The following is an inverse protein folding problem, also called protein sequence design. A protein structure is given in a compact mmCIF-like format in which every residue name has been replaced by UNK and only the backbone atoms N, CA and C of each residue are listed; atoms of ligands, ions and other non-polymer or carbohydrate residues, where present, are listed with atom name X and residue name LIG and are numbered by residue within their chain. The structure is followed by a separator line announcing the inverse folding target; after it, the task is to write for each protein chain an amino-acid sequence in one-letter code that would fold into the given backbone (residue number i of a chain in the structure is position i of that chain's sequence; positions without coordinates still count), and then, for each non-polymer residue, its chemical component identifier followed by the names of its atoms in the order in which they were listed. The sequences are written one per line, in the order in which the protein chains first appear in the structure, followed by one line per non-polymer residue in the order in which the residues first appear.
data_IF_679646912451
#
_entry.id   IF_679646912451
#
_cell.length_a   1.000
_cell.length_b   1.000
_cell.length_c   1.000
_cell.angle_alpha   90.00
_cell.angle_beta   90.00
_cell.angle_gamma   90.00
#
_symmetry.space_group_name_H-M   'P 1'
#
loop_
_entity.id
_entity.type
_entity.pdbx_description
1 polymer ?
#
# COMPACT_ATOMS: atom_id res chain seq x y z
N UNK A 1 5.85 -11.74 56.27
CA UNK A 1 6.19 -11.54 54.99
C UNK A 1 4.96 -11.69 53.94
N UNK A 2 4.89 -10.21 53.44
CA UNK A 2 4.25 -9.62 52.93
C UNK A 2 4.18 -10.51 51.14
N UNK A 3 3.59 -11.16 50.90
CA UNK A 3 3.42 -11.72 49.62
C UNK A 3 3.40 -10.55 48.58
N UNK A 4 4.38 -10.36 47.62
CA UNK A 4 4.60 -9.64 46.91
C UNK A 4 3.52 -10.40 45.92
N UNK A 5 2.24 -9.92 45.54
CA UNK A 5 1.49 -10.09 44.46
C UNK A 5 2.07 -9.40 42.90
N UNK A 6 2.92 -10.23 42.29
CA UNK A 6 3.31 -9.68 41.31
C UNK A 6 2.59 -9.81 40.21
N UNK A 7 2.12 -9.02 39.84
CA UNK A 7 1.19 -7.93 39.19
C UNK A 7 1.43 -8.71 37.33
N UNK A 8 0.54 -9.59 36.97
CA UNK A 8 1.23 -10.13 35.44
C UNK A 8 1.41 -8.79 34.75
N UNK A 9 2.28 -9.25 33.78
CA UNK A 9 2.86 -8.20 32.71
C UNK A 9 1.80 -8.60 31.77
N UNK A 10 0.79 -6.96 31.62
CA UNK A 10 -0.10 -7.43 30.00
C UNK A 10 0.74 -6.22 29.34
N UNK A 11 -0.34 -6.81 27.88
CA UNK A 11 -0.13 -6.56 26.78
C UNK A 11 -0.98 -6.65 25.99
N UNK A 12 -1.77 -4.80 25.33
CA UNK A 12 -2.83 -4.98 24.86
C UNK A 12 -2.65 -4.69 23.24
N UNK A 13 -2.81 -5.71 22.09
CA UNK A 13 -2.40 -5.07 20.79
C UNK A 13 -3.89 -4.67 19.95
N UNK A 14 -3.21 -3.64 19.77
CA UNK A 14 -4.87 -3.47 18.31
C UNK A 14 -4.84 -3.54 17.28
N UNK A 15 -5.49 -4.20 16.38
CA UNK A 15 -5.73 -5.05 15.09
C UNK A 15 -6.25 -4.03 14.42
N UNK A 16 -6.62 -4.15 13.07
CA UNK A 16 -8.01 -3.63 11.98
C UNK A 16 -7.75 -4.23 10.98
N UNK A 17 -9.75 -4.49 10.46
CA UNK A 17 -9.54 -5.39 9.60
C UNK A 17 -9.07 -6.72 9.31
N UNK A 18 -8.88 -7.42 10.44
CA UNK A 18 -8.73 -8.70 11.00
C UNK A 18 -9.98 -9.55 11.73
N UNK A 19 -10.73 -10.26 10.81
CA UNK A 19 -11.70 -10.79 12.07
C UNK A 19 -11.57 -11.52 13.28
N UNK A 20 -11.97 -11.65 14.47
CA UNK A 20 -11.91 -12.42 15.62
C UNK A 20 -11.75 -14.45 15.67
N UNK A 21 -12.05 -14.14 14.37
CA UNK A 21 -11.97 -15.88 14.20
C UNK A 21 -10.49 -16.16 13.69
N UNK A 22 -9.95 -15.45 13.20
CA UNK A 22 -8.41 -15.44 12.45
C UNK A 22 -7.29 -15.10 13.16
N UNK A 23 -8.04 -14.20 14.81
CA UNK A 23 -7.20 -13.66 15.66
C UNK A 23 -6.74 -15.15 16.45
N UNK A 24 -7.98 -15.82 16.92
CA UNK A 24 -7.87 -16.47 17.30
C UNK A 24 -7.32 -17.82 17.17
N UNK A 25 -7.22 -18.13 15.84
CA UNK A 25 -6.80 -19.22 15.64
C UNK A 25 -5.10 -19.34 15.36
N UNK A 26 -4.74 -18.29 15.18
CA UNK A 26 -3.37 -17.52 15.70
C UNK A 26 -2.89 -17.33 17.30
N UNK A 27 -3.76 -17.44 17.81
CA UNK A 27 -3.56 -17.42 19.10
C UNK A 27 -3.52 -18.77 20.10
N UNK A 28 -3.99 -19.87 19.25
CA UNK A 28 -3.87 -21.55 18.96
C UNK A 28 -2.54 -21.65 18.48
N UNK A 29 -1.80 -20.71 17.47
CA UNK A 29 -0.86 -21.78 17.25
C UNK A 29 0.64 -21.03 18.34
N UNK A 30 0.33 -20.25 19.13
CA UNK A 30 0.98 -20.25 20.29
C UNK A 30 1.55 -21.23 20.82
N UNK A 31 3.19 -21.35 20.92
CA UNK A 31 3.79 -22.49 21.39
C UNK A 31 3.23 -23.35 22.92
N UNK A 32 3.18 -24.60 22.87
CA UNK A 32 3.08 -25.40 24.11
C UNK A 32 3.33 -24.45 25.70
N UNK A 33 4.67 -24.52 25.19
CA UNK A 33 4.80 -23.68 26.28
C UNK A 33 4.33 -22.03 27.40
N UNK A 34 3.46 -21.40 26.04
CA UNK A 34 3.13 -20.50 26.53
C UNK A 34 2.16 -20.81 27.89
N UNK A 35 1.85 -20.00 28.66
CA UNK A 35 1.33 -20.17 30.28
C UNK A 35 0.99 -18.81 30.78
N UNK A 36 -0.21 -18.19 29.51
CA UNK A 36 -0.94 -16.72 29.94
C UNK A 36 -2.46 -17.17 29.57
N UNK A 37 -3.27 -15.94 29.85
CA UNK A 37 -4.49 -16.05 29.50
C UNK A 37 -4.48 -14.67 28.18
N UNK A 38 -5.49 -15.21 27.10
CA UNK A 38 -5.13 -14.07 25.96
C UNK A 38 -6.97 -14.05 25.87
N UNK A 39 -7.62 -12.97 25.43
CA UNK A 39 -8.85 -12.06 25.61
C UNK A 39 -8.64 -11.89 24.37
N UNK A 40 -9.68 -11.95 24.12
CA UNK A 40 -10.00 -11.12 22.00
C UNK A 40 -11.37 -10.54 22.43
N UNK A 41 -11.40 -9.00 22.02
CA UNK A 41 -12.30 -8.39 21.83
C UNK A 41 -12.41 -7.66 20.54
N UNK A 42 -13.94 -7.82 19.97
CA UNK A 42 -14.18 -6.58 18.52
C UNK A 42 -15.31 -6.18 18.84
N UNK A 43 -14.96 -4.84 17.95
CA UNK A 43 -16.05 -3.56 17.88
C UNK A 43 -16.08 -3.04 16.27
N UNK A 44 -16.79 -3.79 15.54
CA UNK A 44 -16.92 -3.59 14.05
C UNK A 44 -15.25 -4.11 13.03
N UNK A 45 -14.64 -3.57 12.76
CA UNK A 45 -13.39 -4.10 12.14
C UNK A 45 -12.42 -3.87 12.63
N UNK A 46 -12.41 -3.30 14.05
CA UNK A 46 -11.55 -3.43 15.04
C UNK A 46 -11.33 -4.37 16.22
N UNK A 47 -10.07 -5.17 16.24
CA UNK A 47 -10.14 -6.03 17.32
C UNK A 47 -9.03 -5.83 18.57
N UNK A 48 -9.29 -6.15 19.49
CA UNK A 48 -8.16 -5.91 20.61
C UNK A 48 -7.88 -7.38 21.18
N UNK A 49 -6.64 -7.38 21.53
CA UNK A 49 -6.09 -8.55 21.68
C UNK A 49 -5.33 -8.46 22.95
N UNK A 50 -5.64 -8.70 23.95
CA UNK A 50 -4.81 -8.59 25.65
C UNK A 50 -4.29 -9.96 26.33
N UNK A 51 -3.36 -9.50 26.05
CA UNK A 51 -2.20 -10.86 26.33
C UNK A 51 -1.33 -10.92 28.06
N UNK A 52 -1.80 -11.41 28.85
CA UNK A 52 -1.15 -11.52 30.14
C UNK A 52 -0.33 -12.83 30.99
N UNK A 53 0.71 -12.75 31.23
CA UNK A 53 1.43 -13.83 31.17
C UNK A 53 1.96 -13.26 32.80
N UNK A 54 2.44 -14.25 33.57
CA UNK A 54 3.38 -14.43 35.24
C UNK A 54 4.69 -14.38 34.68
N UNK A 55 5.05 -14.55 33.25
CA UNK A 55 6.63 -14.15 32.95
C UNK A 55 6.44 -13.39 32.00
N UNK A 56 7.43 -12.08 31.77
CA UNK A 56 7.67 -11.38 31.08
C UNK A 56 8.58 -11.90 30.36
N UNK A 57 9.20 -12.65 29.72
CA UNK A 57 9.60 -13.20 28.58
C UNK A 57 8.72 -14.23 27.89
N UNK A 58 7.65 -14.65 28.08
CA UNK A 58 6.69 -15.62 27.58
C UNK A 58 5.77 -14.39 26.81
N UNK A 59 5.44 -13.74 27.68
CA UNK A 59 4.81 -12.46 27.67
C UNK A 59 5.34 -11.54 25.85
N UNK A 60 6.74 -11.32 26.11
CA UNK A 60 7.25 -10.85 24.98
C UNK A 60 7.14 -11.85 23.72
N UNK A 61 7.23 -12.96 23.83
CA UNK A 61 7.40 -14.09 23.01
C UNK A 61 6.21 -14.17 21.87
N UNK A 62 4.88 -14.04 23.01
CA UNK A 62 4.16 -14.39 22.33
C UNK A 62 3.13 -12.91 21.58
N UNK A 63 3.88 -11.70 22.22
CA UNK A 63 3.36 -10.40 21.50
C UNK A 63 4.35 -10.45 20.19
N UNK A 64 5.48 -11.24 19.81
CA UNK A 64 6.15 -10.92 19.13
C UNK A 64 5.70 -12.04 17.73
N UNK A 65 5.07 -12.96 18.20
CA UNK A 65 4.66 -13.90 17.49
C UNK A 65 2.92 -13.46 16.58
N UNK A 66 2.14 -12.71 17.48
CA UNK A 66 1.28 -12.02 17.16
C UNK A 66 1.53 -11.14 16.39
N UNK A 67 2.46 -10.13 16.55
CA UNK A 67 2.92 -8.64 16.00
C UNK A 67 3.42 -9.30 14.52
N UNK A 68 4.11 -10.42 14.46
CA UNK A 68 4.90 -10.74 12.96
C UNK A 68 3.56 -11.17 12.01
N UNK A 69 2.85 -12.32 12.72
CA UNK A 69 1.36 -12.95 11.95
C UNK A 69 0.55 -11.60 11.27
N UNK A 70 0.16 -10.47 12.68
CA UNK A 70 -0.47 -9.37 12.30
C UNK A 70 0.08 -8.00 11.81
N UNK A 71 1.17 -8.58 11.13
CA UNK A 71 2.11 -7.36 11.12
C UNK A 71 1.32 -6.09 10.46
N UNK A 72 0.46 -6.53 9.21
CA UNK A 72 -0.27 -5.52 7.71
C UNK A 72 -1.19 -4.75 9.11
N UNK A 73 -2.08 -5.21 9.67
CA UNK A 73 -3.13 -4.98 10.68
C UNK A 73 -2.88 -4.85 12.40
N UNK A 74 -1.77 -4.81 12.94
CA UNK A 74 -1.23 -4.09 13.70
C UNK A 74 -0.89 -2.62 13.72
N UNK A 75 -1.87 -1.79 14.33
CA UNK A 75 -2.07 -0.21 14.07
C UNK A 75 -1.11 0.41 15.52
N UNK A 76 -1.11 -0.43 16.56
CA UNK A 76 -0.50 0.10 17.58
C UNK A 76 -0.68 -0.86 19.10
N UNK A 77 -0.67 -0.24 20.17
CA UNK A 77 -0.43 -0.68 21.02
C UNK A 77 -0.99 -0.23 22.47
N UNK A 78 -1.69 -0.93 23.36
CA UNK A 78 -2.23 0.05 24.38
C UNK A 78 -3.08 0.96 24.03
N UNK A 79 -2.63 2.56 24.56
CA UNK A 79 -4.17 3.45 24.15
C UNK A 79 -3.81 3.97 22.64
N UNK A 80 -2.57 3.43 21.89
CA UNK A 80 -2.49 3.85 20.38
C UNK A 80 -3.87 4.22 19.81
N UNK A 81 -4.79 5.07 19.17
CA UNK A 81 -5.60 5.33 18.08
C UNK A 81 -5.18 4.32 16.95
N UNK A 82 -6.09 4.26 16.14
CA UNK A 82 -6.00 4.44 14.80
C UNK A 82 -6.03 5.38 13.40
N UNK A 83 -6.69 6.62 14.72
CA UNK A 83 -6.47 8.04 13.64
C UNK A 83 -4.56 8.66 14.01
N UNK A 84 -4.28 8.04 15.32
CA UNK A 84 -3.02 8.69 15.63
C UNK A 84 -1.91 7.63 14.98
N UNK A 85 -1.72 6.67 14.82
CA UNK A 85 -1.49 5.49 14.22
C UNK A 85 -1.11 6.18 12.71
N UNK A 86 -2.46 6.50 12.06
CA UNK A 86 -2.21 6.56 10.98
C UNK A 86 -1.64 8.28 10.25
N UNK A 87 -1.74 9.36 11.33
CA UNK A 87 -0.81 10.71 11.17
C UNK A 87 0.52 10.23 11.19
N UNK A 88 1.18 9.28 12.82
CA UNK A 88 2.02 8.89 12.29
C UNK A 88 3.12 8.72 11.38
N UNK A 89 1.70 7.61 10.70
CA UNK A 89 2.23 6.59 9.43
C UNK A 89 2.48 7.77 8.15
N UNK A 90 1.70 8.54 7.89
CA UNK A 90 2.09 10.13 7.36
C UNK A 90 2.91 10.59 7.36
N UNK A 91 3.32 11.19 8.61
CA UNK A 91 4.20 12.22 8.88
C UNK A 91 5.75 11.21 8.68
N UNK A 92 5.66 9.82 9.35
CA UNK A 92 7.21 9.19 9.25
C UNK A 92 7.54 9.37 7.97
N UNK A 93 6.92 8.66 6.81
CA UNK A 93 6.62 8.72 5.08
C UNK A 93 7.02 10.30 4.71
N UNK A 94 6.80 10.90 5.33
CA UNK A 94 6.66 12.63 4.70
C UNK A 94 5.22 12.73 3.48
N UNK A 95 4.56 12.10 3.56
CA UNK A 95 3.18 11.97 2.68
C UNK A 95 2.51 13.03 3.42
N UNK A 96 1.87 13.82 2.63
CA UNK A 96 1.05 14.90 2.52
C UNK A 96 -0.50 14.02 1.88
N UNK A 97 -1.61 14.34 2.86
CA UNK A 97 -2.92 14.12 2.46
C UNK A 97 -3.70 15.23 1.96
N UNK A 98 -4.55 14.98 1.02
CA UNK A 98 -5.92 15.94 1.26
C UNK A 98 -6.91 15.40 0.47
N UNK A 99 -8.06 15.72 0.78
CA UNK A 99 -9.83 15.37 0.34
C UNK A 99 -10.07 15.92 -1.01
N UNK A 100 -10.43 15.31 -1.72
CA UNK A 100 -11.07 15.48 -3.27
C UNK A 100 -12.72 15.99 -3.03
N UNK A 101 -13.04 15.58 -2.24
CA UNK A 101 -15.04 16.68 -1.70
C UNK A 101 -14.60 16.16 -0.08
N UNK A 102 -15.89 17.01 0.04
CA UNK A 102 -16.50 17.06 1.26
C UNK A 102 -16.89 15.90 2.06
N UNK A 103 -17.48 14.81 1.71
CA UNK A 103 -17.65 13.72 2.11
C UNK A 103 -16.13 13.05 3.09
N UNK A 104 -15.45 12.95 2.07
CA UNK A 104 -14.31 12.55 2.73
C UNK A 104 -12.97 13.50 3.55
N UNK A 105 -13.70 14.67 3.63
CA UNK A 105 -13.19 15.58 4.37
C UNK A 105 -13.62 15.29 6.00
N UNK A 106 -15.10 15.15 5.77
CA UNK A 106 -15.65 15.32 7.04
C UNK A 106 -15.71 13.94 7.95
N UNK A 107 -15.53 12.68 7.11
CA UNK A 107 -14.87 11.24 7.69
C UNK A 107 -13.55 11.51 8.80
N UNK A 108 -12.61 12.31 8.27
CA UNK A 108 -11.10 12.72 8.37
C UNK A 108 -11.34 13.68 9.60
N UNK A 109 -11.83 15.07 9.06
CA UNK A 109 -11.52 16.27 10.28
C UNK A 109 -12.03 15.98 11.22
N UNK A 110 -13.28 15.48 11.80
CA UNK A 110 -13.62 14.89 12.97
C UNK A 110 -12.59 13.97 13.67
N UNK A 111 -11.50 13.18 13.21
CA UNK A 111 -11.01 12.21 13.68
C UNK A 111 -9.09 13.16 14.08
N UNK A 112 -9.23 13.73 13.31
CA UNK A 112 -7.71 14.35 13.30
C UNK A 112 -7.69 15.81 13.71
N UNK A 113 -8.78 16.73 13.60
CA UNK A 113 -8.79 18.47 14.38
C UNK A 113 -7.46 17.92 15.71
N UNK A 114 -7.72 17.48 16.62
CA UNK A 114 -7.36 17.56 18.07
C UNK A 114 -6.19 16.39 18.00
N UNK A 115 -5.49 15.70 17.33
CA UNK A 115 -4.07 15.18 16.92
C UNK A 115 -3.07 15.73 16.59
N UNK A 116 -2.15 15.78 17.54
CA UNK A 116 -0.95 16.45 17.52
C UNK A 116 0.00 15.92 15.91
N UNK A 117 0.31 17.27 15.39
CA UNK A 117 0.81 16.17 13.86
C UNK A 117 0.07 16.08 12.49
N UNK A 118 -1.01 16.45 12.57
CA UNK A 118 -2.15 15.87 11.97
C UNK A 118 -2.26 17.64 10.80
N UNK A 119 -1.65 18.53 11.26
CA UNK A 119 -1.53 19.75 10.25
C UNK A 119 -0.46 19.68 9.70
N UNK A 120 0.60 18.69 9.90
CA UNK A 120 1.85 18.55 8.89
C UNK A 120 1.39 17.64 8.22
N UNK A 121 0.90 16.73 8.14
CA UNK A 121 0.14 16.01 7.04
C UNK A 121 -1.43 15.86 6.46
N UNK A 122 -2.34 16.88 6.73
CA UNK A 122 -3.17 16.99 6.38
C UNK A 122 -3.89 18.30 6.25
N UNK A 123 -4.47 18.68 5.51
CA UNK A 123 -4.84 20.27 4.72
C UNK A 123 -5.92 20.89 5.52
N UNK A 124 -6.89 20.24 6.34
CA UNK A 124 -8.26 20.16 6.73
C UNK A 124 -8.96 21.21 5.74
N UNK A 125 -8.81 20.78 4.06
CA UNK A 125 -9.39 21.82 3.27
C UNK A 125 -9.09 22.72 2.66
N UNK A 126 -8.45 23.07 3.10
CA UNK A 126 -8.12 24.52 3.02
C UNK A 126 -6.96 25.09 1.69
N UNK A 127 -6.51 24.08 1.20
CA UNK A 127 -5.95 23.86 0.01
C UNK A 127 -6.41 22.68 -0.89
N UNK A 128 -7.62 22.21 -0.38
CA UNK A 128 -8.37 21.04 -1.20
C UNK A 128 -10.09 21.16 -1.24
N UNK A 129 -10.45 20.16 -0.80
CA UNK A 129 -11.73 20.28 -1.03
C UNK A 129 -12.89 21.84 -0.31
N UNK A 130 -12.46 22.64 0.85
CA UNK A 130 -12.82 23.51 1.28
C UNK A 130 -12.33 24.65 0.15
N UNK A 131 -11.39 24.70 -0.51
CA UNK A 131 -10.63 25.69 -1.74
C UNK A 131 -11.99 25.84 -3.05
N UNK A 132 -12.19 27.28 -2.85
CA UNK A 132 -13.61 27.35 -3.64
C UNK A 132 -12.72 27.33 -5.45
N UNK A 133 -11.83 28.47 -4.57
CA UNK A 133 -10.64 28.40 -6.19
C UNK A 133 -10.48 27.09 -7.27
N UNK A 134 -9.50 26.66 -6.31
CA UNK A 134 -9.34 25.01 -6.11
C UNK A 134 -10.61 24.08 -7.21
N UNK A 135 -11.54 24.10 -6.34
CA UNK A 135 -13.04 23.42 -6.87
C UNK A 135 -12.99 24.08 -7.96
N UNK A 136 -13.34 25.54 -8.64
CA UNK A 136 -13.93 25.91 -9.42
C UNK A 136 -12.60 25.28 -11.19
N UNK A 137 -11.29 25.43 -10.58
CA UNK A 137 -10.47 25.11 -11.43
C UNK A 137 -10.52 23.42 -11.69
N UNK A 138 -10.54 22.77 -10.80
CA UNK A 138 -11.02 21.10 -10.85
C UNK A 138 -12.24 20.65 -11.34
N UNK A 139 -13.45 21.11 -11.17
CA UNK A 139 -14.44 21.03 -11.97
C UNK A 139 -14.26 21.58 -13.81
N UNK A 140 -13.95 22.87 -13.99
CA UNK A 140 -12.97 22.55 -15.12
C UNK A 140 -12.56 21.55 -16.00
N UNK A 141 -11.24 21.16 -15.32
CA UNK A 141 -10.68 19.88 -15.92
C UNK A 141 -11.72 18.87 -15.69
N UNK A 142 -13.06 18.31 -15.12
CA UNK A 142 -13.70 17.31 -14.89
C UNK A 142 -14.85 17.63 -16.06
N UNK A 143 -15.06 18.78 -17.13
CA UNK A 143 -16.08 18.66 -18.38
C UNK A 143 -16.37 17.71 -18.90
N UNK A 144 -15.19 16.85 -19.14
CA UNK A 144 -15.08 16.03 -20.06
C UNK A 144 -14.85 14.71 -19.13
N UNK A 145 -14.82 14.50 -18.02
CA UNK A 145 -14.41 13.07 -17.47
C UNK A 145 -16.23 12.49 -17.32
N UNK A 146 -15.65 11.03 -16.65
CA UNK A 146 -17.27 10.46 -16.71
C UNK A 146 -18.13 11.26 -15.67
N UNK A 147 -19.27 10.85 -15.92
CA UNK A 147 -19.87 11.65 -15.03
C UNK A 147 -20.71 10.18 -13.82
N UNK A 148 -20.76 9.05 -14.44
CA UNK A 148 -21.37 8.14 -13.59
C UNK A 148 -20.21 7.91 -12.49
N UNK A 149 -20.53 7.22 -11.28
CA UNK A 149 -19.96 6.72 -10.34
C UNK A 149 -19.31 5.20 -10.59
N UNK A 150 -18.55 4.76 -9.99
CA UNK A 150 -17.30 5.02 -9.15
C UNK A 150 -16.45 6.80 -9.98
N UNK A 151 -16.23 5.94 -11.43
CA UNK A 151 -15.33 6.80 -12.48
C UNK A 151 -15.43 8.11 -12.51
N UNK A 152 -15.97 9.28 -11.97
CA UNK A 152 -16.12 10.68 -11.60
C UNK A 152 -15.42 10.78 -10.58
N UNK A 153 -15.53 10.22 -9.17
CA UNK A 153 -15.27 10.55 -8.00
C UNK A 153 -13.94 10.12 -8.18
N UNK A 154 -13.14 8.97 -8.96
CA UNK A 154 -11.77 8.52 -9.35
C UNK A 154 -11.25 9.15 -10.33
N UNK A 155 -11.65 10.12 -11.07
CA UNK A 155 -11.60 11.13 -11.80
C UNK A 155 -10.49 12.21 -11.35
N UNK A 156 -11.57 12.74 -10.09
CA UNK A 156 -11.66 13.80 -8.98
C UNK A 156 -10.26 13.82 -7.88
N UNK A 157 -10.29 12.75 -7.34
CA UNK A 157 -9.40 12.16 -6.75
C UNK A 157 -7.96 12.32 -7.47
N UNK A 158 -7.53 11.82 -8.61
CA UNK A 158 -6.60 12.03 -9.61
C UNK A 158 -6.59 13.41 -9.75
N UNK A 159 -7.14 13.95 -10.56
CA UNK A 159 -7.30 15.41 -10.85
C UNK A 159 -6.95 16.39 -9.52
N UNK A 160 -7.18 15.87 -8.01
CA UNK A 160 -7.23 16.88 -7.12
C UNK A 160 -5.57 16.53 -6.78
N UNK A 161 -5.25 15.27 -6.70
CA UNK A 161 -3.58 14.67 -6.50
C UNK A 161 -2.84 15.33 -7.25
N UNK A 162 -2.76 15.22 -8.51
CA UNK A 162 -2.34 16.35 -9.54
C UNK A 162 -1.88 17.82 -9.48
N UNK A 163 -3.36 18.55 -8.74
CA UNK A 163 -3.33 19.84 -8.89
C UNK A 163 -2.65 20.24 -7.76
N UNK A 164 -2.75 19.82 -6.62
CA UNK A 164 -1.94 20.00 -5.18
C UNK A 164 -0.73 19.56 -5.55
N UNK A 165 -0.23 18.53 -5.89
CA UNK A 165 1.08 18.05 -5.95
C UNK A 165 1.37 16.75 -4.16
N UNK A 166 0.18 16.73 -3.88
CA UNK A 166 -0.33 16.25 -2.43
C UNK A 166 -0.02 14.43 -2.71
N UNK A 167 1.15 13.84 -1.67
CA UNK A 167 1.75 12.57 -2.07
C UNK A 167 0.34 11.63 -2.01
N UNK A 168 -1.01 11.59 -1.63
CA UNK A 168 -2.57 11.21 -1.68
C UNK A 168 -2.96 11.99 -2.01
N UNK A 169 -4.90 11.64 -2.45
CA UNK A 169 -5.58 12.39 -2.63
C UNK A 169 -6.87 11.25 -2.09
N UNK A 170 -7.76 11.37 -1.17
CA UNK A 170 -8.97 10.77 -0.65
C UNK A 170 -10.64 11.11 -1.24
N UNK A 171 -10.79 10.62 -1.73
CA UNK A 171 -12.24 10.53 -1.82
C UNK A 171 -13.53 9.98 -1.30
N UNK A 172 -14.54 10.10 -1.17
CA UNK A 172 -15.61 9.05 -0.90
C UNK A 172 -16.99 9.39 -1.60
N UNK A 173 -17.33 8.37 -1.91
CA UNK A 173 -18.90 7.95 -2.48
C UNK A 173 -19.83 7.09 -1.72
N UNK A 174 -20.78 8.10 -1.52
CA UNK A 174 -22.17 7.82 -0.92
C UNK A 174 -22.90 6.95 -1.60
N UNK A 175 -23.03 5.68 -1.91
CA UNK A 175 -23.94 4.54 -2.41
C UNK A 175 -25.48 4.37 -1.36
N UNK A 176 -26.47 3.86 -2.03
CA UNK A 176 -27.61 3.66 -1.59
C UNK A 176 -27.22 2.95 0.14
N UNK A 177 -26.42 2.17 -0.19
CA UNK A 177 -26.56 1.22 1.01
C UNK A 177 -24.68 0.96 1.25
N UNK A 178 -24.36 1.59 0.89
CA UNK A 178 -22.80 1.92 1.58
C UNK A 178 -22.09 2.63 0.85
N UNK A 179 -20.60 3.28 1.62
CA UNK A 179 -19.44 4.19 1.54
C UNK A 179 -18.65 3.75 0.58
N UNK A 180 -18.20 3.90 -0.70
CA UNK A 180 -16.77 3.66 -1.32
C UNK A 180 -15.76 4.87 -1.17
N UNK A 181 -15.03 3.64 -0.24
CA UNK A 181 -13.71 4.70 -0.01
C UNK A 181 -12.71 4.90 -0.98
N UNK A 182 -11.86 5.49 -1.56
CA UNK A 182 -11.10 5.96 -3.05
C UNK A 182 -9.47 6.29 -1.65
N UNK A 183 -8.30 5.99 -2.28
CA UNK A 183 -6.96 6.78 -1.79
C UNK A 183 -5.96 6.13 -2.76
N UNK A 184 -6.14 7.56 -3.46
CA UNK A 184 -5.15 7.55 -4.56
C UNK A 184 -4.26 8.00 -4.53
N UNK A 185 -3.05 7.83 -5.29
CA UNK A 185 -1.51 8.32 -5.56
C UNK A 185 -1.50 8.57 -7.14
N UNK A 186 -0.41 8.44 -7.28
CA UNK A 186 0.39 8.89 -8.46
C UNK A 186 -0.21 8.08 -9.67
N UNK A 187 -0.12 6.77 -9.59
CA UNK A 187 -0.24 5.77 -10.34
C UNK A 187 -1.73 4.99 -10.20
N UNK A 188 -2.67 5.54 -9.36
CA UNK A 188 -4.01 4.87 -9.33
C UNK A 188 -4.36 4.54 -7.79
N UNK A 189 -5.70 4.16 -7.34
CA UNK A 189 -6.23 4.21 -6.49
C UNK A 189 -6.79 2.82 -5.94
N UNK A 190 -6.53 2.61 -4.57
CA UNK A 190 -6.90 2.04 -3.35
C UNK A 190 -8.99 1.98 -3.52
N UNK A 191 -9.27 0.95 -3.86
CA UNK A 191 -10.90 0.85 -3.53
C UNK A 191 -11.11 0.38 -2.47
N UNK A 192 -12.39 0.42 -1.68
CA UNK A 192 -13.09 -0.04 -0.71
C UNK A 192 -14.42 0.06 -0.52
N UNK A 193 -15.46 -0.64 -0.76
CA UNK A 193 -16.85 -0.84 -0.43
C UNK A 193 -17.02 -1.17 0.93
N UNK A 194 -17.41 0.12 2.05
CA UNK A 194 -17.88 -0.19 3.15
C UNK A 194 -19.35 -0.47 3.32
N UNK A 195 -19.63 -1.55 4.01
CA UNK A 195 -21.07 -1.63 4.35
C UNK A 195 -21.55 -0.62 5.37
N UNK A 196 -22.56 -0.40 5.76
CA UNK A 196 -23.18 0.22 6.51
C UNK A 196 -23.24 0.59 7.99
N UNK A 197 -23.09 -0.43 8.36
CA UNK A 197 -22.85 -1.19 9.79
C UNK A 197 -21.36 -1.01 10.37
N UNK A 198 -20.59 -1.06 9.44
CA UNK A 198 -19.16 -0.27 9.87
C UNK A 198 -19.00 0.80 9.27
N UNK A 199 -18.04 1.54 10.02
CA UNK A 199 -17.54 2.99 10.57
C UNK A 199 -16.31 3.20 9.08
N UNK A 200 -17.24 3.88 8.06
CA UNK A 200 -16.14 4.37 6.92
C UNK A 200 -14.79 5.47 7.22
N UNK A 201 -14.88 5.91 8.41
CA UNK A 201 -13.73 6.78 8.77
C UNK A 201 -13.18 5.99 9.58
N UNK A 202 -13.56 4.86 10.30
CA UNK A 202 -11.90 4.15 10.42
C UNK A 202 -11.38 3.12 9.37
N UNK A 203 -12.15 2.54 8.19
CA UNK A 203 -11.63 2.14 7.23
C UNK A 203 -11.05 3.03 6.64
N UNK A 204 -11.29 4.04 6.56
CA UNK A 204 -10.28 5.37 5.63
C UNK A 204 -8.97 5.71 6.49
N UNK A 205 -8.95 5.72 7.32
CA UNK A 205 -7.98 5.72 8.43
C UNK A 205 -7.08 4.27 8.32
N UNK A 206 -7.64 2.90 8.25
CA UNK A 206 -6.28 2.10 7.94
C UNK A 206 -6.02 2.01 6.70
N UNK A 207 -7.14 2.33 5.41
CA UNK A 207 -6.27 2.07 4.13
C UNK A 207 -5.21 3.79 4.24
N UNK A 208 -5.27 4.49 4.61
CA UNK A 208 -4.75 5.79 4.62
C UNK A 208 -2.95 4.76 5.23
N UNK A 209 -3.01 4.54 6.30
CA UNK A 209 -1.91 4.18 7.75
C UNK A 209 -1.15 3.08 6.26
N UNK A 210 -2.07 1.80 5.82
CA UNK A 210 -1.42 1.07 4.99
C UNK A 210 -0.90 1.39 3.92
N UNK A 211 -1.34 2.36 2.90
CA UNK A 211 -0.58 2.71 2.13
C UNK A 211 0.19 3.74 2.63
N UNK A 212 0.41 4.70 3.07
CA UNK A 212 1.29 5.63 3.64
C UNK A 212 2.54 4.85 4.35
N UNK A 213 2.56 3.34 5.04
CA UNK A 213 3.47 2.84 4.91
C UNK A 213 4.09 1.89 3.77
N UNK A 214 3.17 1.66 3.10
CA UNK A 214 3.32 0.54 1.36
C UNK A 214 3.10 -0.81 1.76
N UNK A 215 2.39 -0.82 3.21
CA UNK A 215 1.81 -2.09 3.87
C UNK A 215 0.63 -2.98 2.70
N UNK A 216 0.55 -4.12 3.10
CA UNK A 216 -0.87 -5.00 2.26
C UNK A 216 -1.93 -4.39 2.65
N UNK A 217 -2.68 -4.25 1.71
CA UNK A 217 -4.08 -3.61 2.07
C UNK A 217 -5.16 -4.77 2.45
N UNK A 218 -6.36 -4.49 3.78
CA UNK A 218 -6.99 -5.81 4.20
C UNK A 218 -7.93 -5.99 2.95
N UNK A 219 -8.00 -6.68 3.24
CA UNK A 219 -9.20 -7.90 2.93
C UNK A 219 -10.30 -7.02 1.83
N UNK A 220 -10.76 -7.39 0.86
CA UNK A 220 -12.05 -6.52 0.11
C UNK A 220 -11.29 -5.08 -0.25
N UNK A 221 -10.04 -4.87 -0.30
CA UNK A 221 -9.77 -3.56 -0.93
C UNK A 221 -9.36 -3.79 -2.14
N UNK A 222 -9.96 -3.19 -3.49
CA UNK A 222 -8.83 -3.47 -4.95
C UNK A 222 -8.21 -1.92 -5.37
N UNK A 223 -7.14 -2.60 -5.88
CA UNK A 223 -6.01 -1.89 -6.44
C UNK A 223 -7.09 -1.34 -8.06
N UNK A 224 -6.98 -0.37 -8.38
CA UNK A 224 -7.44 0.29 -9.35
C UNK A 224 -6.47 1.81 -10.35
N UNK A 225 -5.94 1.29 -11.55
CA UNK A 225 -4.68 1.56 -12.21
C UNK A 225 -5.61 2.89 -12.71
N UNK A 226 -5.84 4.36 -12.96
CA UNK A 226 -6.07 5.15 -13.83
C UNK A 226 -6.71 5.00 -15.12
N UNK A 227 -7.35 5.55 -15.50
CA UNK A 227 -7.72 4.91 -16.71
C UNK A 227 -8.10 3.45 -17.45
N UNK A 228 -7.98 2.88 -16.81
CA UNK A 228 -8.99 1.55 -16.38
C UNK A 228 -10.32 1.42 -15.90
N UNK A 229 -11.25 0.53 -16.74
CA UNK A 229 -12.97 0.94 -15.86
C UNK A 229 -12.74 0.01 -14.47
N UNK A 230 -13.47 0.47 -13.52
CA UNK A 230 -13.86 0.03 -12.65
C UNK A 230 -14.56 -1.41 -12.14
N UNK A 231 -13.80 -2.48 -11.19
CA UNK A 231 -15.00 -3.88 -11.86
C UNK A 231 -15.99 -3.17 -10.66
N UNK A 232 -17.14 -4.56 -11.22
CA UNK A 232 -18.30 -4.30 -10.42
C UNK A 232 -18.35 -5.07 -8.66
N UNK A 233 -17.27 -5.84 -9.14
CA UNK A 233 -17.02 -6.13 -7.84
C UNK A 233 -15.87 -5.28 -6.50
N UNK A 234 -15.68 -4.28 -7.07
CA UNK A 234 -15.13 -2.96 -6.11
C UNK A 234 -16.22 -2.18 -5.67
N UNK A 235 -17.71 -2.69 -5.72
CA UNK A 235 -19.03 -1.66 -5.63
C UNK A 235 -19.31 -2.79 -4.69
N UNK A 236 -19.41 -3.86 -4.45
CA UNK A 236 -19.81 -5.21 -4.03
C UNK A 236 -19.42 -4.91 -1.95
N UNK A 237 -20.20 -4.94 -1.14
CA UNK A 237 -19.65 -4.11 0.10
C UNK A 237 -18.83 -5.89 0.63
N UNK A 238 -17.32 -5.02 1.05
CA UNK A 238 -16.51 -6.08 1.53
C UNK A 238 -16.96 -6.54 2.59
N UNK A 239 -16.89 -7.83 2.47
CA UNK A 239 -16.84 -8.70 3.42
C UNK A 239 -15.27 -8.50 4.93
N UNK A 240 -15.32 -8.46 5.85
CA UNK A 240 -13.98 -8.15 6.79
C UNK A 240 -13.22 -9.87 6.83
N UNK A 241 -13.91 -10.61 6.42
CA UNK A 241 -13.60 -12.35 6.07
C UNK A 241 -12.28 -12.30 4.89
N UNK A 242 -12.50 -11.88 3.93
CA UNK A 242 -12.22 -11.57 2.64
C UNK A 242 -10.82 -11.56 2.26
N UNK A 243 -10.00 -12.22 1.27
CA UNK A 243 -8.62 -12.28 1.40
C UNK A 243 -7.83 -10.75 0.84
N UNK A 244 -6.79 -10.52 1.54
CA UNK A 244 -5.68 -9.70 0.78
C UNK A 244 -6.20 -9.06 -0.37
N UNK A 245 -5.69 -8.45 -0.86
CA UNK A 245 -5.66 -8.20 -2.72
C UNK A 245 -4.24 -8.84 -2.90
N UNK A 246 -4.00 -9.29 -3.93
CA UNK A 246 -3.11 -10.32 -4.63
C UNK A 246 -1.82 -8.77 -4.85
N UNK A 247 -0.36 -8.66 -4.82
CA UNK A 247 0.38 -7.53 -4.99
C UNK A 247 0.22 -7.75 -7.13
N UNK A 248 0.12 -6.65 -7.59
CA UNK A 248 0.04 -6.72 -8.96
C UNK A 248 1.69 -7.42 -8.97
N UNK A 249 1.69 -8.14 -10.12
CA UNK A 249 2.84 -8.94 -10.26
C UNK A 249 3.78 -8.51 -11.12
N UNK A 250 4.99 -8.24 -11.12
CA UNK A 250 5.67 -6.57 -11.49
C UNK A 250 6.44 -7.39 -12.59
N UNK A 251 6.46 -8.72 -12.94
CA UNK A 251 7.14 -9.68 -14.09
C UNK A 251 7.04 -9.14 -15.31
N UNK A 252 5.73 -8.64 -15.84
CA UNK A 252 5.46 -8.43 -16.97
C UNK A 252 6.14 -7.06 -17.55
N UNK A 253 6.40 -5.72 -16.73
CA UNK A 253 6.94 -4.87 -17.14
C UNK A 253 8.67 -4.99 -17.51
N UNK A 254 9.14 -6.17 -16.26
CA UNK A 254 10.79 -6.35 -16.58
C UNK A 254 10.85 -6.83 -17.74
N UNK A 255 10.41 -7.71 -18.02
CA UNK A 255 10.38 -8.56 -19.85
C UNK A 255 10.38 -7.78 -20.61
N UNK A 256 9.20 -6.73 -20.90
CA UNK A 256 9.49 -6.10 -21.62
C UNK A 256 10.46 -5.02 -21.65
N UNK A 257 10.98 -4.57 -20.56
CA UNK A 257 12.20 -3.75 -20.56
C UNK A 257 13.37 -4.66 -21.16
N UNK A 258 13.46 -5.48 -20.41
CA UNK A 258 14.80 -6.55 -21.10
C UNK A 258 14.97 -6.48 -22.40
N UNK A 259 13.74 -7.12 -23.22
CA UNK A 259 13.63 -7.05 -24.60
C UNK A 259 14.04 -6.19 -25.09
N UNK A 260 13.38 -4.97 -25.17
CA UNK A 260 13.49 -3.44 -25.30
C UNK A 260 15.18 -3.41 -25.31
N UNK A 261 16.25 -3.63 -24.25
CA UNK A 261 17.55 -3.48 -24.01
C UNK A 261 18.42 -4.08 -25.23
N UNK A 262 17.88 -5.16 -25.05
CA UNK A 262 18.21 -7.02 -25.89
C UNK A 262 18.37 -6.49 -27.17
N UNK A 263 16.82 -5.77 -27.96
CA UNK A 263 16.64 -5.21 -29.33
C UNK A 263 17.88 -3.86 -29.26
N UNK A 264 18.00 -3.23 -28.97
CA UNK A 264 18.66 -2.21 -28.44
C UNK A 264 20.23 -2.56 -29.15
N UNK A 265 20.53 -3.81 -28.18
CA UNK A 265 22.12 -4.20 -28.21
C UNK A 265 22.12 -4.81 -29.74
N UNK A 266 21.57 -5.62 -30.04
CA UNK A 266 21.58 -6.22 -31.18
C UNK A 266 21.64 -4.85 -32.14
N UNK A 267 20.88 -4.08 -32.30
CA UNK A 267 21.08 -3.12 -33.14
C UNK A 267 22.28 -2.35 -33.43
N UNK A 268 22.26 -2.09 -31.84
CA UNK A 268 24.20 -1.58 -31.54
C UNK A 268 25.52 -2.30 -32.14
N UNK A 269 25.06 -3.91 -32.32
CA UNK A 269 25.75 -4.70 -32.69
C UNK A 269 26.07 -4.52 -34.19
N UNK A 270 24.96 -4.47 -34.83
CA UNK A 270 24.64 -4.89 -36.22
C UNK A 270 25.16 -3.01 -37.08
N UNK A 271 24.96 -2.33 -36.63
CA UNK A 271 25.44 -1.34 -36.74
C UNK A 271 27.14 -1.03 -36.46
N UNK A 272 27.74 -1.08 -35.69
CA UNK A 272 29.33 -1.31 -35.22
C UNK A 272 29.30 -2.20 -36.51
N UNK A 273 28.84 -3.78 -36.91
CA UNK A 273 29.21 -4.41 -37.84
C UNK A 273 29.20 -3.78 -39.54
N UNK A 274 28.13 -2.95 -39.61
CA UNK A 274 28.08 -2.42 -40.88
C UNK A 274 29.17 -1.09 -41.08
N UNK A 275 29.29 -0.72 -39.91
CA UNK A 275 30.35 0.52 -40.25
C UNK A 275 31.97 -0.07 -40.17
N UNK A 276 32.05 -1.40 -39.55
CA UNK A 276 33.56 -1.93 -39.57
C UNK A 276 33.91 -2.77 -41.00
N UNK A 277 32.39 -3.11 -41.66
CA UNK A 277 32.83 -3.97 -42.84
C UNK A 277 32.46 -3.05 -43.51
N UNK A 278 32.30 -1.79 -43.75
CA UNK A 278 31.65 -0.76 -45.08
C UNK A 278 30.75 -0.77 -45.43
N UNK A 279 29.86 -1.49 -45.03
CA UNK A 279 28.70 -1.64 -45.63
C UNK A 279 27.75 -3.14 -45.86
N UNK A 280 29.11 -4.28 -46.03
CA UNK A 280 28.61 -5.66 -46.37
C UNK A 280 28.63 -6.69 -44.86
N UNK A 281 27.73 -6.75 -44.34
CA UNK A 281 27.58 -7.41 -43.19
C UNK A 281 27.88 -9.14 -43.50
N UNK A 282 27.96 -9.14 -44.79
CA UNK A 282 28.46 -10.82 -44.89
C UNK A 282 29.90 -11.16 -44.63
N UNK A 283 30.17 -9.93 -45.09
CA UNK A 283 31.86 -10.13 -44.61
C UNK A 283 32.66 -10.25 -43.26
N UNK A 284 31.61 -10.10 -42.44
CA UNK A 284 31.82 -10.01 -40.99
C UNK A 284 32.53 -11.43 -39.96
N UNK A 285 31.61 -12.42 -40.63
CA UNK A 285 32.31 -13.89 -39.82
C UNK A 285 33.83 -13.94 -40.77
N UNK A 286 34.12 -13.69 -41.77
CA UNK A 286 35.74 -13.91 -42.49
C UNK A 286 36.60 -12.90 -41.58
N UNK A 287 36.38 -11.79 -41.33
CA UNK A 287 37.01 -11.14 -40.60
C UNK A 287 36.88 -11.40 -39.00
N UNK A 288 36.38 -11.65 -38.45
CA UNK A 288 36.01 -11.62 -37.20
C UNK A 288 37.02 -13.55 -36.95
N UNK A 289 37.20 -14.19 -37.58
CA UNK A 289 38.11 -15.25 -38.18
C UNK A 289 40.02 -14.87 -38.43
N UNK A 290 39.60 -13.82 -38.89
CA UNK A 290 41.32 -13.22 -39.40
C UNK A 290 41.76 -12.74 -37.70
N UNK A 291 41.38 -11.96 -37.35
CA UNK A 291 41.22 -10.98 -35.83
C UNK A 291 41.62 -12.26 -34.73
N UNK A 292 41.12 -13.47 -34.97
CA UNK A 292 41.20 -14.55 -33.87
C UNK A 292 42.26 -15.40 -34.19
N UNK A 293 42.90 -15.58 -35.74
CA UNK A 293 43.97 -16.25 -35.92
C UNK A 293 45.13 -15.37 -35.57
N UNK A 294 45.28 -14.53 -35.72
CA UNK A 294 46.46 -13.50 -34.78
C UNK A 294 46.55 -13.13 -33.73
N UNK A 295 45.69 -13.86 -33.00
CA UNK A 295 45.81 -13.48 -31.54
C UNK A 295 46.03 -14.89 -30.52
N UNK A 296 46.94 -15.83 -31.36
CA UNK A 296 47.42 -16.92 -30.80
C UNK A 296 48.73 -17.01 -30.84
N UNK A 297 50.01 -16.84 -29.99
CA UNK A 297 51.26 -17.29 -30.25
C UNK A 297 51.36 -18.36 -30.03
N UNK A 298 51.56 -19.56 -31.00
CA UNK A 298 52.32 -20.72 -30.86
C UNK A 298 53.18 -20.98 -30.03
N UNK A 299 52.95 -21.58 -28.65
CA UNK A 299 53.90 -22.35 -27.51
C UNK A 299 54.31 -23.48 -28.18
N UNK A 300 55.21 -23.02 -28.81
CA UNK A 300 55.87 -24.26 -29.77
C UNK A 300 57.23 -24.25 -30.54
N UNK A 301 58.52 -23.65 -29.60
CA UNK A 301 59.72 -23.84 -30.20
C UNK A 301 60.95 -23.60 -29.29
N UNK A 302 61.51 -25.06 -28.60
CA UNK A 302 62.53 -25.51 -28.23
C UNK A 302 63.01 -27.31 -29.42
N UNK A 303 64.41 -27.62 -29.41
CA UNK A 303 65.79 -27.09 -29.17
C UNK A 303 66.28 -27.50 -30.32
N UNK A 304 67.43 -26.89 -30.62
CA UNK A 304 68.60 -27.00 -30.98
C UNK A 304 69.54 -25.49 -30.68
#
# INVERSE_FOLDING_TARGET
MTKEEKCPAGCVLRLFGVPEQTVQKAVETLPDTWQGTVHCRTRGAETLVALQSSTPQQLHRAVQQLRTSFAPALYGEGEQTLAAAAVQALEQHRKLLVCSDAAAGALLETRLENLPGAEKVFDFGAMSYANAALNARLSRKLRKAPQAEPARTLARVQAMQRMTGAALAVGCVELPQSHLLLVGGKKGCWLRCVPPEENPGLWLLDLLRRTACGLPQAGGTCWQPYGRTVPDTALTPAVLAAAPPTPPNPKHHRLGKALVVLLLLVLAALAAGWYYTGGDLAALPQKLQSLGAESLPHAGARLV
#
